data_IF_704430518018
#
_entry.id   IF_704430518018
#
_cell.length_a   1.000
_cell.length_b   1.000
_cell.length_c   1.000
_cell.angle_alpha   90.00
_cell.angle_beta   90.00
_cell.angle_gamma   90.00
#
_symmetry.space_group_name_H-M   'P 1'
#
loop_
_entity.id
_entity.type
_entity.pdbx_description
1 polymer ?
#
# COMPACT_ATOMS: atom_id res chain seq x y z
N UNK A 1 5.14 18.34 0.41
CA UNK A 1 6.26 17.97 0.98
C UNK A 1 7.10 18.67 1.13
N UNK A 2 8.44 19.33 2.54
CA UNK A 2 8.85 20.44 2.39
C UNK A 2 10.50 19.60 1.11
N UNK A 3 11.23 20.14 0.50
CA UNK A 3 12.60 19.45 0.15
C UNK A 3 13.34 19.03 1.34
N UNK A 4 13.50 19.25 2.82
CA UNK A 4 14.07 18.79 4.14
C UNK A 4 13.63 17.80 4.02
N UNK A 5 12.66 17.28 4.24
CA UNK A 5 11.23 15.83 3.98
C UNK A 5 11.54 14.90 3.20
N UNK A 6 11.87 15.54 1.64
CA UNK A 6 12.11 14.83 0.80
C UNK A 6 13.15 14.32 1.02
N UNK A 7 14.57 15.16 1.72
CA UNK A 7 15.74 14.67 1.51
C UNK A 7 16.26 13.62 2.61
N UNK A 8 15.56 13.35 3.60
CA UNK A 8 15.63 12.67 4.80
C UNK A 8 14.91 11.28 4.31
N UNK A 9 13.97 11.15 3.35
CA UNK A 9 12.98 10.41 2.63
C UNK A 9 13.63 9.27 1.93
N UNK A 10 14.50 10.62 0.69
CA UNK A 10 15.76 9.57 0.05
C UNK A 10 17.00 9.20 0.56
N UNK A 11 17.34 9.76 1.92
CA UNK A 11 19.06 9.08 2.43
C UNK A 11 18.27 7.47 2.98
N UNK A 12 17.04 7.66 3.68
CA UNK A 12 16.97 6.35 4.44
C UNK A 12 16.04 5.83 3.30
N UNK A 13 16.04 5.87 1.61
CA UNK A 13 16.25 4.96 0.73
C UNK A 13 17.07 4.29 0.61
N UNK A 14 17.81 5.43 0.31
CA UNK A 14 19.35 5.05 0.01
C UNK A 14 20.07 4.15 1.19
N UNK A 15 19.95 4.65 2.51
CA UNK A 15 20.01 3.63 3.27
C UNK A 15 19.51 1.59 2.88
N UNK A 16 18.11 1.87 2.31
CA UNK A 16 17.44 0.94 1.93
C UNK A 16 18.02 0.09 0.87
N UNK A 17 18.84 0.78 -0.37
CA UNK A 17 19.62 0.33 -1.14
C UNK A 17 20.77 -0.55 -0.71
N UNK A 18 21.46 -0.09 0.28
CA UNK A 18 22.56 -0.55 0.67
C UNK A 18 22.40 -1.71 1.79
N UNK A 19 21.53 -1.40 2.55
CA UNK A 19 20.67 -3.06 3.19
C UNK A 19 19.75 -3.46 2.82
N UNK A 20 19.38 -4.62 3.34
CA UNK A 20 18.00 -5.22 3.03
C UNK A 20 16.31 -4.69 3.75
N UNK A 21 16.84 -4.27 4.91
CA UNK A 21 15.50 -3.94 5.59
C UNK A 21 16.14 -2.54 6.45
N UNK A 22 15.16 -1.61 6.44
CA UNK A 22 15.89 -0.26 7.35
C UNK A 22 14.11 -0.29 8.21
N UNK A 23 14.21 0.54 9.38
CA UNK A 23 13.08 0.72 10.20
C UNK A 23 12.83 2.23 10.52
N UNK A 24 11.42 2.81 10.09
CA UNK A 24 11.19 4.25 9.78
C UNK A 24 10.52 4.45 10.91
N UNK A 25 11.03 4.74 12.15
CA UNK A 25 9.82 5.84 13.31
C UNK A 25 8.44 6.33 12.75
N UNK A 26 7.74 6.18 13.11
CA UNK A 26 6.43 6.28 12.94
C UNK A 26 6.62 8.08 13.34
N UNK A 27 7.00 8.91 13.86
CA UNK A 27 7.48 10.23 14.25
C UNK A 27 8.20 10.67 12.96
N UNK A 28 9.22 9.77 12.22
CA UNK A 28 9.50 10.74 11.06
C UNK A 28 8.60 9.93 9.96
N UNK A 29 7.81 9.41 9.66
CA UNK A 29 6.89 9.74 9.27
C UNK A 29 5.69 10.17 9.60
N UNK A 30 4.99 10.55 10.23
CA UNK A 30 4.32 11.72 10.84
C UNK A 30 4.73 13.02 10.45
N UNK A 31 6.53 13.30 10.45
CA UNK A 31 6.86 14.82 10.11
C UNK A 31 6.56 15.02 8.18
N UNK A 32 7.50 13.72 8.13
CA UNK A 32 7.20 13.45 6.28
C UNK A 32 5.47 13.66 5.71
N UNK A 33 4.91 12.99 6.09
CA UNK A 33 3.45 12.96 5.61
C UNK A 33 2.47 13.77 6.32
N UNK A 34 2.64 14.16 7.23
CA UNK A 34 1.47 14.52 8.23
C UNK A 34 0.75 13.42 9.27
N UNK A 35 -0.86 14.03 9.66
CA UNK A 35 -1.43 13.00 10.41
C UNK A 35 -1.28 11.71 9.86
N UNK A 36 -2.14 11.07 8.43
CA UNK A 36 -2.25 10.17 7.72
C UNK A 36 -0.82 9.57 7.17
N UNK A 37 0.16 8.96 7.52
CA UNK A 37 0.92 8.66 6.99
C UNK A 37 1.51 7.32 5.85
N UNK A 38 -0.44 6.62 6.13
CA UNK A 38 -0.70 5.25 6.02
C UNK A 38 -1.69 5.38 4.59
N UNK A 39 -1.87 6.82 4.03
CA UNK A 39 -2.73 7.12 2.98
C UNK A 39 -1.74 6.15 1.76
N UNK A 40 -2.62 5.89 0.89
CA UNK A 40 -2.20 5.36 -0.29
C UNK A 40 -1.62 6.61 -1.63
N UNK A 41 -1.60 7.08 -1.01
CA UNK A 41 -1.06 8.60 -2.19
C UNK A 41 0.41 8.41 -1.58
N UNK A 42 0.71 8.30 -0.17
CA UNK A 42 2.27 8.13 1.04
C UNK A 42 2.94 7.20 0.41
N UNK A 43 2.13 5.82 0.54
CA UNK A 43 2.79 4.70 -0.18
C UNK A 43 3.23 4.79 -1.50
N UNK A 44 2.67 5.52 -2.43
CA UNK A 44 3.14 5.67 -3.66
C UNK A 44 3.87 6.48 -4.23
N UNK A 45 4.46 7.61 -3.36
CA UNK A 45 5.27 8.66 -3.00
C UNK A 45 6.09 7.93 -2.81
N UNK A 46 6.32 6.69 -1.49
CA UNK A 46 7.54 6.03 -1.33
C UNK A 46 8.11 5.38 -2.32
N UNK A 47 7.55 4.73 -3.06
CA UNK A 47 7.40 3.58 -4.22
C UNK A 47 7.96 4.60 -5.13
N UNK A 48 7.69 5.78 -5.46
CA UNK A 48 8.52 6.51 -6.34
C UNK A 48 9.81 7.04 -6.29
N UNK A 49 9.97 7.40 -5.32
CA UNK A 49 11.55 7.83 -4.91
C UNK A 49 12.63 6.68 -4.47
N UNK A 50 12.08 5.71 -3.91
CA UNK A 50 12.86 4.43 -4.12
C UNK A 50 13.11 3.77 -5.86
N UNK A 51 12.05 3.93 -6.95
CA UNK A 51 12.32 3.77 -8.33
C UNK A 51 13.77 4.70 -8.57
N UNK A 52 12.94 6.23 -8.15
CA UNK A 52 14.49 7.08 -8.69
C UNK A 52 15.68 6.75 -7.77
N UNK A 53 15.81 6.40 -6.86
CA UNK A 53 17.09 6.50 -5.62
C UNK A 53 17.84 5.07 -6.34
N UNK A 54 17.17 4.02 -6.72
CA UNK A 54 17.69 2.77 -7.50
C UNK A 54 18.28 3.02 -8.89
N UNK A 55 17.35 3.91 -9.81
CA UNK A 55 17.74 4.53 -11.20
C UNK A 55 18.78 4.90 -10.93
N UNK A 56 19.12 5.97 -10.20
CA UNK A 56 20.41 7.00 -10.19
C UNK A 56 21.69 6.16 -9.96
N UNK A 57 21.65 5.11 -9.14
CA UNK A 57 22.32 4.27 -8.79
C UNK A 57 22.94 3.40 -10.03
N UNK A 58 22.84 3.82 -11.36
CA UNK A 58 23.41 3.06 -12.66
C UNK A 58 23.23 1.80 -12.53
N UNK A 59 22.25 1.07 -11.31
CA UNK A 59 22.28 -0.61 -11.81
C UNK A 59 20.82 -0.79 -13.53
N UNK A 60 21.67 -1.64 -13.73
CA UNK A 60 20.88 -2.27 -15.19
C UNK A 60 19.77 -2.66 -14.64
N UNK A 61 19.17 -3.02 -13.78
CA UNK A 61 18.35 -4.15 -13.06
C UNK A 61 17.48 -3.67 -12.47
N UNK A 62 15.88 -4.50 -12.54
CA UNK A 62 14.91 -3.98 -12.71
C UNK A 62 14.72 -3.48 -11.23
N UNK A 63 13.51 -2.59 -10.64
CA UNK A 63 13.93 -2.11 -9.49
C UNK A 63 12.81 -3.25 -8.50
N UNK A 64 13.87 -3.18 -7.44
CA UNK A 64 13.41 -4.79 -6.61
C UNK A 64 11.69 -4.18 -5.93
N UNK A 65 11.10 -5.40 -6.03
CA UNK A 65 9.36 -5.00 -5.02
C UNK A 65 10.47 -4.58 -3.72
N UNK A 66 9.32 -3.71 -2.60
CA UNK A 66 9.57 -3.00 -0.87
C UNK A 66 8.43 -3.31 -0.68
N UNK A 67 8.71 -4.26 0.37
CA UNK A 67 7.27 -4.40 1.29
C UNK A 67 7.61 -3.86 2.70
N UNK A 68 6.22 -3.76 3.00
CA UNK A 68 6.22 -2.96 3.92
C UNK A 68 5.54 -3.40 5.24
N UNK A 69 6.58 -3.78 6.33
CA UNK A 69 6.13 -4.22 7.86
C UNK A 69 5.64 -3.15 8.95
N UNK A 70 3.92 -3.03 9.07
CA UNK A 70 3.73 -2.04 9.94
C UNK A 70 4.17 -2.65 11.39
N UNK A 71 4.78 -2.08 12.12
CA UNK A 71 4.70 -2.70 14.05
C UNK A 71 4.68 -1.63 14.64
N UNK A 72 4.40 -1.91 15.73
CA UNK A 72 3.61 -0.77 17.29
C UNK A 72 4.78 0.52 16.77
N UNK A 73 6.14 0.87 16.44
CA UNK A 73 6.31 1.44 17.05
C UNK A 73 7.77 2.46 15.94
N UNK A 74 7.42 1.39 14.60
CA UNK A 74 7.84 1.66 13.49
C UNK A 74 7.36 0.92 12.11
N UNK A 75 7.97 1.74 11.18
CA UNK A 75 7.33 0.98 9.62
C UNK A 75 8.73 0.19 9.32
N UNK A 76 8.86 -0.67 8.87
CA UNK A 76 9.62 -1.48 8.25
C UNK A 76 9.88 -1.62 6.70
N UNK A 77 10.44 -1.01 6.05
CA UNK A 77 10.77 -1.11 4.36
C UNK A 77 11.59 -2.19 4.72
N UNK A 78 11.64 -3.21 4.14
CA UNK A 78 12.48 -4.68 3.90
C UNK A 78 12.40 -4.74 1.51
N UNK A 79 13.44 -4.52 0.95
CA UNK A 79 13.89 -5.07 0.23
C UNK A 79 13.72 -6.30 -0.73
N UNK A 80 13.35 -6.79 -1.29
CA UNK A 80 13.17 -8.03 -1.89
C UNK A 80 14.76 -8.40 -2.74
N UNK A 81 15.05 -9.38 -1.81
CA UNK A 81 16.94 -10.34 -2.58
C UNK A 81 16.85 -11.02 -3.05
N UNK A 82 15.58 -12.22 -2.92
CA UNK A 82 15.12 -13.16 -4.21
C UNK A 82 13.96 -13.67 -4.36
N UNK A 83 13.29 -13.58 -5.62
CA UNK A 83 12.64 -14.39 -6.58
C UNK A 83 11.90 -15.28 -5.89
N UNK A 84 12.23 -15.86 -4.64
CA UNK A 84 11.83 -16.79 -3.73
C UNK A 84 11.03 -16.93 -2.15
N UNK A 85 11.43 -15.60 -1.98
CA UNK A 85 11.29 -15.26 -0.57
C UNK A 85 9.35 -15.81 -0.13
N UNK A 86 8.92 -16.16 0.36
CA UNK A 86 7.49 -16.80 0.30
C UNK A 86 6.47 -15.37 0.88
N UNK A 87 5.83 -15.07 0.45
CA UNK A 87 4.49 -13.41 0.53
C UNK A 87 4.72 -12.73 1.69
N UNK A 88 4.81 -11.64 1.50
CA UNK A 88 4.53 -10.70 2.35
C UNK A 88 3.85 -9.79 1.46
N UNK A 89 2.43 -9.55 1.92
CA UNK A 89 1.39 -8.76 1.35
C UNK A 89 1.93 -7.98 0.05
N UNK A 90 1.71 -8.00 -1.09
CA UNK A 90 2.04 -7.71 -2.23
C UNK A 90 1.08 -6.10 -2.21
N UNK A 91 1.35 -4.96 -2.50
CA UNK A 91 0.91 -3.30 -2.24
C UNK A 91 -0.21 -3.82 -3.62
N UNK A 92 0.16 -3.91 -4.33
CA UNK A 92 -0.80 -3.88 -5.69
C UNK A 92 -2.01 -4.55 -5.47
N UNK A 93 -2.00 -6.04 -4.84
CA UNK A 93 -3.20 -6.49 -4.26
C UNK A 93 -3.64 -5.98 -3.03
N UNK A 94 -3.38 -5.39 -2.18
CA UNK A 94 -3.93 -4.51 -1.24
C UNK A 94 -4.37 -3.10 -2.15
N UNK A 95 -3.72 -2.46 -3.19
CA UNK A 95 -4.04 -1.34 -3.53
C UNK A 95 -5.36 -2.12 -4.27
N UNK A 96 -5.38 -3.28 -4.94
CA UNK A 96 -7.02 -3.67 -5.88
C UNK A 96 -8.24 -4.02 -4.75
N UNK A 97 -7.86 -4.57 -3.46
CA UNK A 97 -8.61 -4.97 -2.77
C UNK A 97 -10.05 -3.77 -2.27
N UNK A 98 -9.13 -2.41 -2.09
CA UNK A 98 -10.20 -1.52 -1.66
C UNK A 98 -11.38 -1.07 -2.71
N UNK A 99 -11.32 -1.83 -4.50
CA UNK A 99 -12.04 -1.69 -5.28
C UNK A 99 -13.32 -2.25 -5.04
N UNK A 100 -13.42 -3.75 -4.23
CA UNK A 100 -14.50 -4.00 -4.59
C UNK A 100 -15.53 -4.19 -3.35
N UNK A 101 -15.39 -3.39 -2.38
CA UNK A 101 -16.30 -3.17 -0.93
C UNK A 101 -16.88 -1.72 -1.47
N UNK A 102 -17.29 -1.70 -2.71
CA UNK A 102 -17.86 -0.42 -2.99
C UNK A 102 -19.19 -0.91 -4.04
N UNK A 103 -19.30 -2.29 -4.52
CA UNK A 103 -19.91 -2.30 -5.60
C UNK A 103 -21.28 -3.69 -4.72
N UNK A 104 -21.48 -3.89 -4.13
CA UNK A 104 -22.19 -4.75 -2.69
C UNK A 104 -23.30 -3.94 -2.34
N UNK A 105 -23.73 -2.57 -3.02
CA UNK A 105 -24.85 -2.05 -2.12
C UNK A 105 -26.05 -1.45 -2.96
N UNK A 106 -25.76 -1.62 -4.60
CA UNK A 106 -26.49 -1.35 -5.72
C UNK A 106 -26.55 -2.36 -6.58
N UNK A 107 -27.53 -3.05 -6.60
CA UNK A 107 -28.17 -4.24 -7.20
C UNK A 107 -29.05 -4.87 -7.07
N UNK A 108 -29.98 -4.46 -6.32
CA UNK A 108 -31.19 -5.69 -6.44
C UNK A 108 -32.74 -4.99 -7.22
N UNK A 109 -32.60 -5.48 -8.91
CA UNK A 109 -33.49 -5.48 -9.53
C UNK A 109 -34.90 -6.03 -9.23
N UNK A 110 -35.75 -4.43 -9.04
CA UNK A 110 -37.37 -4.82 -9.36
C UNK A 110 -38.27 -5.55 -10.29
N UNK A 111 -38.74 -6.22 -9.69
CA UNK A 111 -40.29 -6.44 -10.66
C UNK A 111 -40.66 -7.90 -10.51
N UNK A 112 -41.71 -8.51 -10.11
CA UNK A 112 -43.38 -8.84 -10.21
C UNK A 112 -43.41 -10.22 -10.50
N UNK A 113 -43.99 -10.78 -9.54
CA UNK A 113 -45.65 -11.09 -10.41
C UNK A 113 -45.66 -12.92 -10.20
N UNK A 114 -46.13 -13.38 -10.10
CA UNK A 114 -47.98 -14.49 -9.88
C UNK A 114 -48.22 -14.69 -8.78
N UNK A 115 -50.07 -14.39 -8.56
CA UNK A 115 -50.66 -15.18 -7.86
C UNK A 115 -50.23 -16.62 -7.58
N UNK A 116 -50.28 -17.30 -6.54
CA UNK A 116 -51.94 -17.80 -6.10
C UNK A 116 -52.40 -18.79 -5.09
N UNK A 117 -53.21 -18.32 -4.20
CA UNK A 117 -54.17 -19.31 -3.35
C UNK A 117 -53.62 -19.53 -2.23
N UNK A 118 -54.84 -18.93 -1.07
CA UNK A 118 -54.71 -19.62 0.73
C UNK A 118 -56.02 -18.52 1.26
N UNK A 119 -57.29 -18.75 0.64
CA UNK A 119 -58.03 -19.82 1.87
C UNK A 119 -57.77 -19.37 3.05
N UNK A 120 -58.81 -18.37 3.97
CA UNK A 120 -59.37 -18.90 5.36
C UNK A 120 -60.83 -17.65 5.50
N UNK A 121 -62.34 -17.65 5.79
CA UNK A 121 -62.58 -17.27 6.79
C UNK A 121 -62.81 -16.23 6.83
N UNK A 122 -63.52 -15.29 7.27
CA UNK A 122 -65.31 -15.23 8.02
C UNK A 122 -65.94 -14.70 7.24
#
# INVERSE_FOLDING_TARGET
MNEHTLNELRDALSALRTDIAIALPWEALHRWFGIAPLDQEHYSEINRQWSQTWHQAGKNHPVPTVYLYHGVEKLTLVRETTPNDPPAIDLQVLACATLDKKERLVSRPFSQSKRSKMQRET
#
